data_IF_852081673599
#
_entry.id   IF_852081673599
#
_cell.length_a   1.000
_cell.length_b   1.000
_cell.length_c   1.000
_cell.angle_alpha   90.00
_cell.angle_beta   90.00
_cell.angle_gamma   90.00
#
_symmetry.space_group_name_H-M   'P 1'
#
loop_
_entity.id
_entity.type
_entity.pdbx_description
1 polymer ?
#
# COMPACT_ATOMS: atom_id res chain seq x y z
N UNK A 1 5.22 10.44 -11.44
CA UNK A 1 5.89 9.50 -11.70
C UNK A 1 6.60 8.99 -10.67
N UNK A 2 6.82 7.47 -10.46
CA UNK A 2 7.52 6.87 -9.59
C UNK A 2 8.43 7.28 -8.67
N UNK A 3 8.16 8.14 -7.85
CA UNK A 3 9.07 8.77 -6.64
C UNK A 3 8.58 7.73 -5.67
N UNK A 4 9.68 7.88 -4.88
CA UNK A 4 9.76 7.53 -3.28
C UNK A 4 9.25 8.65 -2.01
N UNK A 5 8.94 8.18 -1.14
CA UNK A 5 8.65 8.87 -0.45
C UNK A 5 8.66 7.71 0.84
N UNK A 6 10.09 8.49 1.57
CA UNK A 6 10.01 7.88 3.15
C UNK A 6 9.22 8.29 4.83
N UNK A 7 8.65 7.55 5.18
CA UNK A 7 7.81 7.90 6.08
C UNK A 7 8.05 7.22 7.33
N UNK A 8 8.34 7.87 8.32
CA UNK A 8 7.90 7.29 10.18
C UNK A 8 6.84 6.83 10.54
N UNK A 9 6.77 4.94 11.37
CA UNK A 9 5.71 4.71 11.17
C UNK A 9 4.73 5.01 11.44
N UNK A 10 5.03 6.11 12.26
CA UNK A 10 3.54 7.05 13.04
C UNK A 10 3.28 7.76 11.94
N UNK A 11 4.43 8.62 10.55
CA UNK A 11 3.37 9.10 9.56
C UNK A 11 2.96 8.26 8.88
N UNK A 12 3.25 6.98 8.59
CA UNK A 12 2.89 6.26 7.83
C UNK A 12 1.33 5.65 7.77
N UNK A 13 0.94 5.46 9.53
CA UNK A 13 -0.18 5.33 10.19
C UNK A 13 -1.05 6.54 10.22
N UNK A 14 -0.36 7.48 10.36
CA UNK A 14 -1.41 8.45 9.94
C UNK A 14 -1.94 9.03 8.44
N UNK A 15 -1.11 8.50 7.31
CA UNK A 15 -1.06 8.76 5.98
C UNK A 15 -2.22 7.95 5.75
N UNK A 16 -2.31 6.29 6.07
CA UNK A 16 -3.35 5.03 6.27
C UNK A 16 -4.56 6.07 6.47
N UNK A 17 -5.07 7.22 7.45
CA UNK A 17 -6.27 7.66 7.51
C UNK A 17 -6.88 9.18 6.60
N UNK A 18 -5.50 9.45 5.77
CA UNK A 18 -5.55 10.72 5.09
C UNK A 18 -6.38 10.48 3.59
N UNK A 19 -7.04 11.16 3.10
CA UNK A 19 -7.21 10.79 1.18
C UNK A 19 -6.49 11.24 0.66
N UNK A 20 -5.99 10.93 -0.36
CA UNK A 20 -4.45 11.66 -1.32
C UNK A 20 -5.12 12.73 -2.15
N UNK A 21 -5.79 13.16 -1.84
CA UNK A 21 -6.90 14.56 -2.27
C UNK A 21 -6.71 15.87 -1.62
N UNK A 22 -6.55 15.61 -0.28
CA UNK A 22 -6.41 16.80 0.10
C UNK A 22 -4.89 17.57 0.42
N UNK A 23 -4.44 18.24 -0.22
CA UNK A 23 -3.16 19.56 -0.42
C UNK A 23 -2.56 19.51 0.81
N UNK A 24 -2.56 18.73 2.22
CA UNK A 24 -2.01 18.78 2.62
C UNK A 24 -1.06 17.86 2.58
N UNK A 25 0.54 19.16 2.57
CA UNK A 25 1.74 18.57 3.08
C UNK A 25 1.89 16.99 3.19
N UNK A 26 2.01 16.20 2.22
CA UNK A 26 2.98 14.99 2.04
C UNK A 26 4.07 14.82 3.29
N UNK A 27 3.47 14.54 4.45
CA UNK A 27 4.17 13.84 5.48
C UNK A 27 5.71 13.35 5.14
N UNK A 28 5.64 12.58 4.04
CA UNK A 28 6.64 11.87 3.35
C UNK A 28 8.12 12.74 3.38
N UNK A 29 8.98 12.43 3.28
CA UNK A 29 10.46 13.00 2.43
C UNK A 29 10.38 12.44 1.09
N UNK A 30 11.22 13.03 0.49
CA UNK A 30 11.50 12.43 -1.14
C UNK A 30 12.84 12.04 -1.11
N UNK A 31 13.08 10.83 -1.52
CA UNK A 31 13.74 9.74 -1.31
C UNK A 31 14.94 9.94 -2.83
N UNK A 32 16.13 10.90 -2.88
CA UNK A 32 16.58 10.84 -3.80
C UNK A 32 17.73 9.57 -4.03
N UNK A 33 18.32 9.02 -3.25
CA UNK A 33 18.99 8.04 -3.13
C UNK A 33 18.52 6.77 -2.04
N UNK A 34 18.15 5.81 -2.74
CA UNK A 34 17.98 4.61 -2.22
C UNK A 34 19.55 3.95 -0.80
N UNK A 35 20.75 4.19 -1.82
CA UNK A 35 22.22 3.82 -1.40
C UNK A 35 22.18 4.19 0.04
N UNK A 36 21.78 5.29 0.22
CA UNK A 36 21.77 6.14 1.83
C UNK A 36 21.25 4.71 2.83
N UNK A 37 20.13 4.09 1.95
CA UNK A 37 19.22 3.31 3.22
C UNK A 37 19.58 1.75 3.03
N UNK A 38 20.98 1.32 2.49
CA UNK A 38 22.01 0.27 2.90
C UNK A 38 21.98 0.27 4.43
N UNK A 39 21.89 -0.87 4.94
CA UNK A 39 22.49 -1.56 5.83
C UNK A 39 21.27 -1.47 6.74
N UNK A 40 20.07 -0.66 6.50
CA UNK A 40 18.36 -1.21 7.11
C UNK A 40 18.02 -2.10 6.49
N UNK A 41 16.76 -2.43 7.40
CA UNK A 41 15.68 -3.03 6.71
C UNK A 41 14.75 -1.74 6.37
N UNK A 42 14.49 -2.01 5.08
CA UNK A 42 13.22 -0.99 4.07
C UNK A 42 12.17 -2.05 3.57
N UNK A 43 10.60 -1.17 4.28
CA UNK A 43 9.84 -1.87 3.43
C UNK A 43 9.26 -0.98 2.64
N UNK A 44 9.21 -1.51 1.31
CA UNK A 44 8.40 -0.69 0.02
C UNK A 44 7.16 -1.05 -0.47
N UNK A 45 6.72 -0.39 -0.28
CA UNK A 45 5.23 -0.34 -0.76
C UNK A 45 4.79 0.20 -2.02
N UNK A 46 5.13 -0.87 -3.23
CA UNK A 46 4.60 -0.64 -4.36
C UNK A 46 3.39 -0.66 -5.14
N UNK A 47 1.85 -0.69 -4.57
CA UNK A 47 0.54 -0.62 -4.54
C UNK A 47 0.42 1.26 -4.63
N UNK A 48 1.10 2.11 -3.41
CA UNK A 48 1.33 3.34 -3.39
C UNK A 48 0.10 3.27 -2.92
N UNK A 49 -0.90 2.79 -2.44
CA UNK A 49 -2.42 2.62 -1.70
C UNK A 49 -2.70 1.90 -0.64
N UNK A 50 -3.62 1.73 0.13
CA UNK A 50 -4.00 0.42 0.94
C UNK A 50 -4.99 -0.20 0.38
N UNK A 51 -4.08 -1.78 0.49
CA UNK A 51 -4.86 -2.81 0.06
C UNK A 51 -6.12 -3.08 0.68
N UNK A 52 -6.95 -3.80 0.16
CA UNK A 52 -8.47 -4.20 0.24
C UNK A 52 -8.14 -5.87 0.64
N UNK A 53 -6.86 -5.96 0.60
CA UNK A 53 -6.38 -7.99 1.13
C UNK A 53 -7.47 -8.87 1.07
N UNK A 54 -8.21 -8.27 -0.67
CA UNK A 54 -8.56 -9.33 -1.50
C UNK A 54 -8.10 -9.21 -3.05
N UNK A 55 -7.71 -8.56 -3.80
CA UNK A 55 -6.86 -8.01 -4.75
C UNK A 55 -5.63 -7.12 -4.62
N UNK A 56 -4.89 -6.92 -5.65
CA UNK A 56 -3.59 -6.36 -5.50
C UNK A 56 -3.90 -5.39 -7.24
N UNK A 57 -3.56 -4.10 -6.68
CA UNK A 57 -3.12 -3.08 -7.93
C UNK A 57 -2.79 -3.25 -8.32
N UNK A 58 -2.03 -3.32 -9.95
CA UNK A 58 -0.78 -2.96 -10.46
C UNK A 58 0.48 -2.12 -10.04
N UNK A 59 1.53 -2.67 -9.45
CA UNK A 59 2.71 -1.81 -9.02
C UNK A 59 3.43 -0.78 -9.91
N UNK A 60 3.43 0.18 -9.09
CA UNK A 60 3.58 1.41 -9.77
C UNK A 60 5.36 1.76 -10.24
N UNK A 61 5.08 1.87 -11.32
CA UNK A 61 6.60 1.36 -12.41
C UNK A 61 7.32 2.40 -11.35
N UNK A 62 8.17 2.08 -10.69
CA UNK A 62 9.76 3.37 -9.80
C UNK A 62 10.57 4.15 -11.19
N UNK A 63 11.00 4.92 -10.78
CA UNK A 63 11.64 5.94 -11.66
C UNK A 63 13.47 5.45 -11.95
N UNK A 64 13.98 5.47 -12.73
CA UNK A 64 15.12 4.38 -13.08
C UNK A 64 16.30 4.88 -12.46
N UNK A 65 16.20 6.14 -11.38
CA UNK A 65 17.53 6.18 -10.88
C UNK A 65 16.99 5.51 -9.53
N UNK A 66 16.53 4.90 -9.09
CA UNK A 66 16.26 4.01 -8.23
C UNK A 66 17.22 2.32 -8.43
N UNK A 67 18.09 2.18 -7.62
CA UNK A 67 19.06 0.54 -8.02
C UNK A 67 18.47 -0.03 -6.36
N UNK A 68 18.56 -1.08 -6.43
CA UNK A 68 18.18 -1.91 -5.33
C UNK A 68 19.04 -3.32 -5.31
N UNK A 69 19.99 -3.04 -6.24
CA UNK A 69 20.77 -4.28 -6.96
C UNK A 69 22.00 -4.97 -5.59
N UNK A 70 21.78 -3.95 -4.56
CA UNK A 70 22.81 -4.40 -2.85
C UNK A 70 22.06 -4.61 -1.95
N UNK A 71 20.50 -5.08 -2.20
CA UNK A 71 19.19 -4.84 -1.50
C UNK A 71 19.27 -6.65 -1.44
N UNK A 72 18.83 -7.54 -0.29
CA UNK A 72 18.57 -8.71 0.28
C UNK A 72 16.81 -8.69 0.06
N UNK A 73 16.28 -8.83 -1.26
CA UNK A 73 15.03 -8.79 -1.92
C UNK A 73 13.95 -9.64 -0.97
N UNK A 74 13.15 -9.63 -0.41
CA UNK A 74 12.13 -10.40 -0.22
C UNK A 74 10.63 -9.70 -0.14
N UNK A 75 9.93 -10.42 -0.79
CA UNK A 75 8.26 -9.89 -0.29
C UNK A 75 7.90 -10.61 0.63
N UNK A 76 6.81 -10.26 1.37
CA UNK A 76 5.99 -10.11 2.94
C UNK A 76 4.11 -9.96 2.00
N UNK A 77 4.02 -11.31 1.95
CA UNK A 77 2.18 -11.62 1.52
C UNK A 77 1.76 -11.34 3.24
N UNK A 78 1.42 -10.21 3.89
CA UNK A 78 0.32 -10.20 4.65
C UNK A 78 -1.32 -10.28 4.33
N UNK A 79 -2.04 -11.28 5.25
CA UNK A 79 -3.60 -11.38 5.11
C UNK A 79 -3.88 -11.45 6.52
N UNK A 80 -4.58 -10.46 6.95
CA UNK A 80 -5.24 -9.73 7.77
C UNK A 80 -6.92 -10.94 7.71
N UNK A 81 -7.17 -11.77 8.92
CA UNK A 81 -8.81 -11.95 8.86
C UNK A 81 -9.20 -11.99 10.34
N UNK A 82 -9.75 -11.19 10.38
CA UNK A 82 -11.53 -11.08 9.39
C UNK A 82 -10.51 -9.49 8.40
N UNK A 83 -11.21 -10.06 7.12
CA UNK A 83 -10.46 -8.43 5.88
C UNK A 83 -11.09 -7.03 6.48
N UNK A 84 -12.36 -7.11 6.50
CA UNK A 84 -12.56 -5.75 7.45
C UNK A 84 -11.75 -4.94 8.07
N UNK A 85 -11.08 -5.35 8.73
CA UNK A 85 -9.99 -4.40 9.47
C UNK A 85 -8.91 -3.54 8.35
N UNK A 86 -8.47 -3.76 6.63
CA UNK A 86 -8.38 -2.90 5.71
C UNK A 86 -8.77 -1.98 6.03
N UNK A 87 -8.18 -0.65 5.47
CA UNK A 87 -8.96 0.47 5.19
C UNK A 87 -8.23 1.13 3.62
N UNK A 88 -9.21 0.41 2.82
CA UNK A 88 -9.10 0.25 1.53
C UNK A 88 -9.44 1.97 1.67
N UNK A 89 -10.97 2.54 1.85
CA UNK A 89 -11.08 3.82 2.29
C UNK A 89 -11.64 4.28 3.51
N UNK A 90 -10.62 5.36 3.48
CA UNK A 90 -10.31 5.99 5.00
C UNK A 90 -11.74 6.36 5.34
N UNK A 91 -12.81 5.56 5.79
CA UNK A 91 -14.37 5.87 5.86
C UNK A 91 -14.92 5.93 7.64
N UNK A 92 -13.56 5.79 7.90
CA UNK A 92 -13.41 6.09 9.87
C UNK A 92 -12.48 6.70 10.55
N UNK A 93 -12.92 7.34 11.75
CA UNK A 93 -11.92 7.87 12.16
C UNK A 93 -10.59 7.32 13.28
N UNK A 94 -9.75 7.55 13.32
CA UNK A 94 -8.45 6.76 14.05
C UNK A 94 -8.78 6.08 15.14
N UNK A 95 -9.84 6.87 15.94
CA UNK A 95 -10.05 6.67 17.11
C UNK A 95 -11.37 5.43 16.78
N UNK A 96 -12.28 5.60 16.30
CA UNK A 96 -13.29 4.49 15.60
C UNK A 96 -12.80 3.29 15.34
N UNK A 97 -11.49 3.14 14.61
CA UNK A 97 -10.61 2.47 13.96
C UNK A 97 -10.23 1.46 15.32
N UNK A 98 -9.51 2.58 15.96
CA UNK A 98 -8.94 1.97 17.47
C UNK A 98 -9.96 1.36 18.25
N UNK A 99 -11.39 1.39 18.25
CA UNK A 99 -11.98 1.16 19.02
C UNK A 99 -12.74 -0.43 18.64
N UNK A 100 -12.83 -0.24 17.11
CA UNK A 100 -13.18 -1.62 16.09
C UNK A 100 -12.39 -2.72 16.32
N UNK A 101 -10.58 -2.01 16.81
CA UNK A 101 -9.77 -3.39 17.07
C UNK A 101 -9.44 -3.64 18.29
N UNK A 102 -10.14 -3.21 19.52
CA UNK A 102 -10.38 -3.34 20.69
C UNK A 102 -11.54 -4.63 21.15
N UNK A 103 -12.70 -4.15 20.65
CA UNK A 103 -13.98 -4.54 20.52
C UNK A 103 -14.65 -5.84 20.09
N UNK A 104 -13.68 -5.74 18.82
CA UNK A 104 -14.52 -6.92 18.08
C UNK A 104 -14.03 -8.53 18.79
N UNK A 105 -14.71 -9.08 19.07
CA UNK A 105 -14.44 -10.43 20.37
C UNK A 105 -14.49 -11.53 18.96
N UNK A 106 -14.23 -11.31 17.62
CA UNK A 106 -14.00 -12.79 16.96
C UNK A 106 -12.63 -12.86 16.87
N UNK A 107 -11.99 -14.18 16.22
CA UNK A 107 -11.02 -14.54 15.93
C UNK A 107 -10.17 -13.87 15.27
N UNK A 108 -8.83 -13.02 16.11
CA UNK A 108 -8.03 -12.05 15.08
C UNK A 108 -7.02 -12.92 14.34
N UNK A 109 -6.53 -13.05 13.36
CA UNK A 109 -6.05 -14.23 12.78
C UNK A 109 -4.26 -12.97 11.56
N UNK A 110 -3.33 -12.96 11.36
CA UNK A 110 -2.58 -12.69 10.76
C UNK A 110 -1.67 -13.57 9.85
N UNK A 111 -1.82 -13.96 8.80
CA UNK A 111 -1.00 -15.12 8.18
C UNK A 111 -0.67 -14.35 7.16
N UNK A 112 0.67 -14.51 7.51
CA UNK A 112 2.18 -14.15 6.58
C UNK A 112 3.02 -15.30 5.50
N UNK A 113 3.27 -14.96 4.61
CA UNK A 113 4.28 -15.53 3.77
C UNK A 113 5.25 -14.47 2.92
N UNK A 114 6.58 -15.04 3.21
CA UNK A 114 7.46 -14.63 3.36
C UNK A 114 8.39 -15.07 1.78
N UNK A 115 8.42 -14.30 0.58
CA UNK A 115 9.97 -15.51 -0.82
C UNK A 115 10.91 -14.14 0.06
N UNK A 116 11.46 -14.96 -1.30
CA UNK A 116 13.30 -14.54 -1.43
C UNK A 116 12.99 -14.08 -2.77
N UNK A 117 13.90 -13.54 -2.78
CA UNK A 117 14.26 -13.06 -4.56
C UNK A 117 16.00 -12.69 -4.78
N UNK A 118 16.25 -12.94 -5.59
CA UNK A 118 17.66 -12.76 -5.77
C UNK A 118 18.00 -11.65 -6.87
N UNK A 119 16.95 -11.33 -7.62
CA UNK A 119 17.22 -10.23 -8.13
C UNK A 119 15.83 -9.03 -7.78
N UNK A 120 15.41 -7.30 -8.61
CA UNK A 120 14.89 -6.72 -8.51
C UNK A 120 13.75 -7.39 -9.24
N UNK A 121 12.85 -7.74 -9.57
CA UNK A 121 12.03 -7.62 -10.83
C UNK A 121 10.25 -7.40 -10.03
N UNK A 122 9.79 -6.63 -10.42
CA UNK A 122 8.64 -6.18 -9.90
C UNK A 122 7.57 -7.19 -10.69
N UNK A 123 7.86 -7.27 -11.63
CA UNK A 123 6.85 -8.76 -12.58
C UNK A 123 6.83 -9.84 -11.61
N UNK A 124 8.13 -10.45 -10.96
CA UNK A 124 8.71 -11.54 -10.01
C UNK A 124 7.84 -11.52 -8.85
N UNK A 125 7.88 -10.33 -8.18
CA UNK A 125 7.59 -10.04 -7.18
C UNK A 125 6.05 -10.09 -7.00
N UNK A 126 5.50 -9.11 -7.89
CA UNK A 126 3.94 -9.46 -8.08
C UNK A 126 3.56 -10.78 -7.99
N UNK A 127 4.20 -11.77 -9.08
CA UNK A 127 3.52 -13.41 -8.99
C UNK A 127 3.63 -13.94 -7.68
N UNK A 128 4.46 -13.10 -6.80
CA UNK A 128 4.17 -13.84 -5.31
C UNK A 128 3.13 -13.44 -4.70
N UNK A 129 2.24 -12.64 -4.81
CA UNK A 129 1.01 -11.98 -4.16
C UNK A 129 -0.32 -12.73 -4.80
N UNK A 130 -0.19 -13.03 -6.14
CA UNK A 130 -0.93 -13.77 -6.56
C UNK A 130 -1.25 -15.10 -6.53
N UNK A 131 0.00 -15.92 -6.23
CA UNK A 131 0.10 -17.32 -5.45
C UNK A 131 -0.69 -17.14 -4.25
N UNK A 132 -0.80 -16.07 -3.90
CA UNK A 132 -1.58 -16.50 -2.29
C UNK A 132 -3.00 -16.05 -2.61
N UNK A 133 -3.52 -15.84 -3.92
CA UNK A 133 -4.89 -15.71 -3.95
C UNK A 133 -5.15 -14.32 -3.89
N UNK A 134 -4.29 -13.47 -4.24
CA UNK A 134 -4.84 -11.94 -4.00
C UNK A 134 -4.82 -11.65 -5.30
N UNK A 135 -6.14 -11.39 -5.81
CA UNK A 135 -6.65 -11.51 -7.52
C UNK A 135 -6.25 -10.16 -8.13
N UNK A 136 -5.14 -10.74 -9.36
CA UNK A 136 -4.44 -9.38 -9.93
C UNK A 136 -5.42 -8.70 -10.48
N UNK A 137 -5.80 -7.43 -10.75
CA UNK A 137 -6.79 -6.10 -11.16
C UNK A 137 -5.93 -6.02 -12.14
N UNK A 138 -7.08 -5.71 -13.27
CA UNK A 138 -6.64 -5.29 -14.80
C UNK A 138 -6.03 -3.89 -15.17
N UNK A 139 -4.81 -3.19 -15.61
CA UNK A 139 -4.57 -2.10 -15.65
C UNK A 139 -5.52 -1.14 -15.56
N UNK A 140 -6.79 -1.05 -16.11
CA UNK A 140 -7.44 -0.49 -16.25
C UNK A 140 -8.34 0.31 -14.95
N UNK A 141 -7.91 -0.48 -13.84
CA UNK A 141 -8.45 -0.32 -12.54
C UNK A 141 -6.92 0.07 -11.90
N UNK A 142 -6.40 1.26 -11.99
CA UNK A 142 -5.10 1.60 -11.34
C UNK A 142 -5.71 2.62 -10.35
N UNK A 143 -4.65 3.21 -9.43
CA UNK A 143 -4.77 4.11 -8.64
C UNK A 143 -5.41 5.47 -8.79
N UNK A 144 -5.46 5.73 -10.02
CA UNK A 144 -6.36 7.14 -10.88
C UNK A 144 -8.07 6.71 -10.47
N UNK A 145 -8.05 5.35 -11.04
CA UNK A 145 -9.37 4.98 -10.94
C UNK A 145 -9.96 4.81 -9.75
N UNK A 146 -9.30 4.38 -8.68
CA UNK A 146 -9.34 4.13 -6.87
C UNK A 146 -9.58 5.46 -6.62
N UNK A 147 -8.71 6.56 -7.27
CA UNK A 147 -9.10 8.03 -6.33
C UNK A 147 -10.18 8.44 -6.55
N UNK A 148 -10.90 8.58 -8.13
CA UNK A 148 -11.82 8.92 -8.62
C UNK A 148 -13.22 8.35 -8.37
N UNK A 149 -12.80 6.86 -7.78
CA UNK A 149 -13.92 6.27 -6.66
C UNK A 149 -14.23 6.69 -5.24
N UNK A 150 -13.18 7.13 -4.72
CA UNK A 150 -13.20 7.47 -3.70
C UNK A 150 -13.53 8.59 -3.38
N UNK A 151 -13.28 9.40 -4.61
CA UNK A 151 -14.08 11.29 -4.67
C UNK A 151 -15.70 10.99 -4.71
N UNK A 152 -15.65 10.26 -5.94
CA UNK A 152 -17.42 9.89 -5.40
C UNK A 152 -18.08 9.47 -4.58
N UNK A 153 -17.20 8.12 -3.90
CA UNK A 153 -17.44 8.02 -2.40
C UNK A 153 -17.96 8.98 -1.32
N UNK A 154 -17.46 10.06 -1.25
CA UNK A 154 -17.56 11.11 -0.69
C UNK A 154 -18.28 12.30 -1.09
N UNK A 155 -17.90 12.61 -2.41
CA UNK A 155 -19.00 13.78 -2.99
C UNK A 155 -20.36 13.23 -3.71
N UNK A 156 -20.56 11.95 -3.92
CA UNK A 156 -21.76 11.72 -4.44
C UNK A 156 -22.27 12.11 -5.90
N UNK A 157 -21.12 13.23 -6.23
CA UNK A 157 -20.90 14.02 -7.57
C UNK A 157 -20.69 13.01 -8.66
N UNK A 158 -21.55 13.02 -9.66
CA UNK A 158 -20.48 12.20 -10.95
C UNK A 158 -20.15 14.08 -11.47
N UNK A 159 -18.95 14.13 -11.61
CA UNK A 159 -18.57 15.62 -12.41
C UNK A 159 -18.69 14.85 -13.77
N UNK A 160 -19.65 14.96 -14.67
CA UNK A 160 -19.65 14.68 -16.05
C UNK A 160 -18.32 15.64 -16.63
N UNK A 161 -17.85 14.92 -17.37
CA UNK A 161 -16.93 15.80 -18.23
C UNK A 161 -17.21 16.06 -19.51
#
# INVERSE_FOLDING_TARGET
MGDLYQYSPLGLFNHSFTYSNSNSSSSGKLVEDVSKLQNKIVFLFLEGTLSNNKSILPFIKLNSKYSFDDFNIKSLVVKLIPNYFTLPIPHVSKLQYFFELLTNLSQKSVRYKMYKFDEFDIAKIRNSFELNSLTSMSQDLNIDSKNKFIDYYFDHSIKKN
#
